data_IF_668406524389
#
_entry.id   IF_668406524389
#
_cell.length_a   1.000
_cell.length_b   1.000
_cell.length_c   1.000
_cell.angle_alpha   90.00
_cell.angle_beta   90.00
_cell.angle_gamma   90.00
#
_symmetry.space_group_name_H-M   'P 1'
#
loop_
_entity.id
_entity.type
_entity.pdbx_description
1 polymer ?
#
# COMPACT_ATOMS: atom_id res chain seq x y z
N UNK A 1 0.28 -13.39 19.97
CA UNK A 1 -0.26 -13.25 18.50
C UNK A 1 -0.21 -11.61 18.55
N UNK A 2 0.27 -11.47 17.57
CA UNK A 2 0.57 -9.87 17.05
C UNK A 2 -0.44 -8.93 17.28
N UNK A 3 -0.40 -8.09 17.15
CA UNK A 3 -1.91 -6.69 17.64
C UNK A 3 -1.35 -5.58 17.06
N UNK A 4 -2.28 -5.17 16.21
CA UNK A 4 -2.19 -3.79 15.65
C UNK A 4 -3.30 -3.65 14.90
N UNK A 5 -3.07 -1.73 15.55
CA UNK A 5 -4.28 -1.20 14.86
C UNK A 5 -4.63 -0.99 13.02
N UNK A 6 -5.68 -0.82 12.70
CA UNK A 6 -6.19 -1.00 11.33
C UNK A 6 -6.42 0.17 10.70
N UNK A 7 -5.69 0.54 9.73
CA UNK A 7 -6.23 1.85 8.89
C UNK A 7 -6.34 1.61 7.03
N UNK A 8 -7.41 1.18 6.91
CA UNK A 8 -8.04 1.02 5.74
C UNK A 8 -7.34 2.23 4.91
N UNK A 9 -7.21 3.47 5.27
CA UNK A 9 -7.14 4.31 4.07
C UNK A 9 -8.80 4.64 3.43
N UNK A 10 -8.61 5.70 2.36
CA UNK A 10 -9.83 5.84 1.72
C UNK A 10 -9.78 4.53 0.66
N UNK A 11 -8.84 4.10 0.38
CA UNK A 11 -9.48 3.55 -1.32
C UNK A 11 -10.13 1.78 -0.91
N UNK A 12 -9.29 1.22 0.16
CA UNK A 12 -9.85 0.00 0.27
C UNK A 12 -10.95 0.05 1.00
N UNK A 13 -11.87 0.67 1.39
CA UNK A 13 -12.99 0.90 2.18
C UNK A 13 -13.98 1.28 0.64
N UNK A 14 -13.51 1.72 -0.34
CA UNK A 14 -14.44 2.43 -1.34
C UNK A 14 -14.27 1.99 -2.45
N UNK A 15 -13.06 2.06 -3.16
CA UNK A 15 -12.45 2.06 -4.68
C UNK A 15 -12.08 0.24 -5.06
N UNK A 16 -11.56 0.13 -3.93
CA UNK A 16 -10.79 -1.56 -3.91
C UNK A 16 -10.63 -2.30 -3.28
N UNK A 17 -12.44 -2.44 -2.82
CA UNK A 17 -12.86 -3.67 -1.76
C UNK A 17 -12.29 -4.70 -1.89
N UNK A 18 -11.74 -5.48 -2.80
CA UNK A 18 -11.00 -6.48 -2.90
C UNK A 18 -9.43 -6.58 -1.85
N UNK A 19 -9.30 -5.60 -2.02
CA UNK A 19 -8.16 -5.05 -0.59
C UNK A 19 -8.55 -5.70 0.74
N UNK A 20 -9.60 -4.64 1.08
CA UNK A 20 -10.36 -5.03 2.50
C UNK A 20 -11.01 -6.78 2.28
N UNK A 21 -11.55 -7.19 1.57
CA UNK A 21 -11.86 -8.47 1.65
C UNK A 21 -10.61 -9.42 2.13
N UNK A 22 -9.48 -9.44 1.34
CA UNK A 22 -8.30 -10.11 1.97
C UNK A 22 -7.72 -9.80 3.63
N UNK A 23 -7.91 -8.43 4.15
CA UNK A 23 -6.91 -8.56 5.01
C UNK A 23 -7.14 -8.94 6.14
N UNK A 24 -8.68 -9.37 6.71
CA UNK A 24 -9.27 -10.26 7.59
C UNK A 24 -8.73 -11.45 7.85
N UNK A 25 -8.98 -12.42 6.31
CA UNK A 25 -8.64 -13.60 6.44
C UNK A 25 -7.29 -13.94 6.45
N UNK A 26 -6.21 -12.92 5.58
CA UNK A 26 -4.61 -13.06 6.07
C UNK A 26 -4.43 -13.13 7.22
N UNK A 27 -4.78 -11.80 7.71
CA UNK A 27 -4.86 -11.39 9.18
C UNK A 27 -5.18 -12.97 10.44
N UNK A 28 -6.10 -13.07 9.85
CA UNK A 28 -6.54 -14.76 11.13
C UNK A 28 -5.73 -15.61 10.67
N UNK A 29 -5.22 -16.19 9.49
CA UNK A 29 -4.36 -17.07 8.73
C UNK A 29 -2.78 -17.17 9.43
N UNK A 30 -2.36 -15.63 9.53
CA UNK A 30 -0.84 -15.51 10.46
C UNK A 30 -1.12 -15.06 11.82
N UNK A 31 -2.26 -15.40 12.88
CA UNK A 31 -2.41 -14.98 14.03
C UNK A 31 -2.24 -13.97 14.30
N UNK A 32 -2.75 -12.41 13.38
CA UNK A 32 -3.29 -10.80 13.47
C UNK A 32 -3.81 -10.56 14.28
N UNK A 33 -4.22 -9.92 15.22
CA UNK A 33 -4.90 -9.19 15.89
C UNK A 33 -5.40 -7.82 15.22
N UNK A 34 -5.96 -7.76 13.93
CA UNK A 34 -6.67 -6.03 13.84
C UNK A 34 -7.42 -5.55 14.95
N UNK A 35 -6.89 -4.51 15.25
CA UNK A 35 -7.89 -3.45 15.77
C UNK A 35 -8.06 -2.49 15.13
N UNK A 36 -9.73 -2.52 14.68
CA UNK A 36 -10.05 -1.30 13.91
C UNK A 36 -9.99 0.10 14.82
N UNK A 37 -9.93 0.91 14.18
CA UNK A 37 -9.61 2.35 14.07
C UNK A 37 -11.36 3.08 13.60
N UNK A 38 -12.78 2.71 14.10
CA UNK A 38 -13.76 3.43 13.25
C UNK A 38 -14.14 4.74 13.10
N UNK A 39 -13.15 5.61 14.08
CA UNK A 39 -13.13 7.07 14.22
C UNK A 39 -11.88 7.48 13.32
N UNK A 40 -11.37 6.89 13.03
CA UNK A 40 -10.11 7.15 11.78
C UNK A 40 -10.82 7.78 10.50
N UNK A 41 -10.14 9.13 10.23
CA UNK A 41 -10.52 9.88 9.01
C UNK A 41 -9.40 9.14 7.77
N UNK A 42 -9.95 10.11 6.49
CA UNK A 42 -9.24 10.11 5.39
C UNK A 42 -7.87 11.28 5.88
N UNK A 43 -6.68 10.64 5.27
CA UNK A 43 -5.45 11.09 5.70
C UNK A 43 -4.95 12.30 4.78
N UNK A 44 -5.90 12.91 3.68
CA UNK A 44 -5.99 13.71 2.98
C UNK A 44 -5.09 13.58 1.78
N UNK A 45 -4.31 12.05 1.37
CA UNK A 45 -3.85 11.60 0.54
C UNK A 45 -2.56 12.69 -0.41
N UNK A 46 -1.94 13.52 0.54
CA UNK A 46 -0.93 14.55 0.19
C UNK A 46 -1.68 15.33 -0.96
N UNK A 47 -2.85 15.63 -1.11
CA UNK A 47 -3.78 16.60 -1.82
C UNK A 47 -3.81 17.71 -1.20
N UNK A 48 -4.40 17.59 0.01
CA UNK A 48 -4.81 18.45 0.65
C UNK A 48 -3.60 19.44 1.49
N UNK A 49 -2.46 18.86 1.73
CA UNK A 49 -1.13 19.00 1.85
C UNK A 49 -0.49 20.31 1.50
N UNK A 50 -1.10 19.99 -0.28
CA UNK A 50 -0.96 21.12 -1.45
C UNK A 50 -1.37 22.82 -0.81
N UNK A 51 -2.62 22.78 -0.48
CA UNK A 51 -3.26 23.75 -0.11
C UNK A 51 -3.28 24.41 1.61
N UNK A 52 -3.29 23.03 2.70
CA UNK A 52 -2.72 23.64 3.72
C UNK A 52 -2.38 22.28 4.57
N UNK A 53 -1.07 22.51 4.76
CA UNK A 53 -0.12 21.15 5.58
C UNK A 53 -0.78 21.07 6.50
N UNK A 54 -1.34 22.10 7.56
CA UNK A 54 -1.39 22.26 9.24
C UNK A 54 -3.14 20.87 9.02
N UNK A 55 -3.55 21.53 7.80
CA UNK A 55 -4.86 20.87 8.20
C UNK A 55 -4.72 19.47 8.02
N UNK A 56 -3.72 18.48 6.85
CA UNK A 56 -3.40 17.07 6.62
C UNK A 56 -2.87 16.98 7.85
N UNK A 57 -1.83 17.61 8.51
CA UNK A 57 -1.42 16.74 9.36
C UNK A 57 -1.89 16.96 10.67
N UNK A 58 -3.19 17.82 11.21
CA UNK A 58 -4.15 17.18 12.02
C UNK A 58 -5.10 15.86 11.73
N UNK A 59 -5.27 15.88 10.57
CA UNK A 59 -5.92 14.69 10.23
C UNK A 59 -5.24 13.41 10.35
N UNK A 60 -4.13 13.57 9.99
CA UNK A 60 -3.18 12.69 10.24
C UNK A 60 -2.36 12.11 11.70
N UNK A 61 -2.26 13.16 12.17
CA UNK A 61 -2.18 13.00 13.56
C UNK A 61 -3.23 12.42 14.59
N UNK A 62 -4.57 12.93 14.19
CA UNK A 62 -5.69 12.62 14.65
C UNK A 62 -5.91 10.71 14.49
N UNK A 63 -5.40 10.50 13.24
CA UNK A 63 -5.52 8.73 13.85
C UNK A 63 -4.67 8.11 13.90
N UNK A 64 -3.22 8.95 13.78
CA UNK A 64 -2.08 8.13 14.65
C UNK A 64 -2.24 8.07 15.96
N UNK A 65 -2.58 9.25 16.95
CA UNK A 65 -3.22 9.59 18.41
C UNK A 65 -4.78 8.29 18.63
N UNK A 66 -5.22 7.86 17.62
CA UNK A 66 -6.56 7.21 18.03
C UNK A 66 -5.64 5.70 18.48
N UNK A 67 -4.62 5.45 17.48
CA UNK A 67 -3.99 3.88 17.36
C UNK A 67 -2.86 4.24 18.68
N UNK A 68 -2.61 5.19 19.22
CA UNK A 68 -1.83 5.62 20.66
C UNK A 68 -2.57 5.32 21.91
N UNK A 69 -3.90 5.62 21.36
CA UNK A 69 -4.97 5.82 23.03
C UNK A 69 -5.03 4.69 23.35
N UNK A 70 -4.85 3.28 22.12
CA UNK A 70 -5.17 2.49 22.39
C UNK A 70 -3.32 1.40 22.80
N UNK A 71 -2.56 2.26 22.86
CA UNK A 71 -0.98 1.41 22.84
C UNK A 71 -0.72 0.61 21.77
N UNK A 72 -1.19 1.01 20.60
CA UNK A 72 -0.88 0.58 19.56
C UNK A 72 -0.28 1.61 18.30
N UNK A 73 0.70 0.31 17.43
CA UNK A 73 1.09 0.53 16.04
C UNK A 73 -0.17 0.84 15.15
N UNK A 74 -0.08 1.35 14.00
CA UNK A 74 -0.85 1.59 13.15
C UNK A 74 -0.43 0.82 11.81
N UNK A 75 -1.28 0.10 11.53
CA UNK A 75 -0.88 -0.82 9.53
C UNK A 75 -2.03 -0.02 8.82
N UNK A 76 -1.18 0.07 7.78
CA UNK A 76 -1.87 -0.21 6.63
C UNK A 76 -1.65 -0.46 5.97
N UNK A 77 -2.30 -0.68 4.52
CA UNK A 77 -1.94 -1.34 3.45
C UNK A 77 -1.78 -0.12 1.72
N UNK A 78 -1.81 0.60 2.35
CA UNK A 78 -1.45 1.80 1.14
C UNK A 78 0.10 2.38 1.45
N UNK A 79 0.73 2.61 0.37
CA UNK A 79 2.25 2.60 0.35
C UNK A 79 2.15 4.24 0.77
N UNK A 80 1.17 4.82 0.15
CA UNK A 80 1.24 6.73 -0.04
C UNK A 80 0.40 6.53 1.65
N UNK A 81 -0.37 6.46 2.29
CA UNK A 81 -0.94 6.24 3.35
C UNK A 81 0.20 6.60 5.17
N UNK A 82 0.96 5.27 4.63
CA UNK A 82 1.79 5.04 5.20
C UNK A 82 3.20 5.97 5.35
N UNK A 83 3.53 6.57 4.16
CA UNK A 83 4.46 7.75 3.69
C UNK A 83 3.85 9.00 4.28
N UNK A 84 2.74 9.35 4.05
CA UNK A 84 1.72 10.74 4.70
C UNK A 84 2.05 10.41 6.29
N UNK A 85 1.70 9.71 7.09
CA UNK A 85 1.65 9.39 8.35
C UNK A 85 2.85 9.43 8.80
N UNK A 86 3.96 8.48 8.07
CA UNK A 86 5.48 8.74 8.67
C UNK A 86 6.25 10.13 8.47
N UNK A 87 5.66 11.27 7.27
CA UNK A 87 5.92 12.26 7.13
C UNK A 87 5.57 13.12 7.84
N UNK A 88 4.17 12.84 8.31
CA UNK A 88 3.81 14.29 9.32
C UNK A 88 4.15 13.94 10.76
N UNK A 89 4.96 12.29 11.28
CA UNK A 89 5.08 12.26 12.72
C UNK A 89 6.56 12.84 12.77
N UNK A 90 7.56 13.12 11.34
CA UNK A 90 8.55 13.14 11.35
C UNK A 90 8.76 15.20 11.62
N UNK A 91 7.57 15.19 10.64
CA UNK A 91 7.27 17.03 10.62
C UNK A 91 7.06 17.84 12.18
N UNK A 92 6.57 16.99 12.69
CA UNK A 92 5.82 17.23 14.36
C UNK A 92 7.04 16.96 15.54
N UNK A 93 7.89 15.84 15.28
CA UNK A 93 9.50 15.31 15.61
C UNK A 93 10.35 16.90 15.80
N UNK A 94 10.56 17.07 14.49
CA UNK A 94 11.52 18.12 14.33
C UNK A 94 11.28 19.46 14.30
N UNK A 95 9.68 19.52 14.65
CA UNK A 95 9.22 21.19 15.48
C UNK A 95 7.97 21.07 16.00
N UNK A 96 8.76 21.08 17.39
CA UNK A 96 8.06 20.80 18.97
C UNK A 96 6.82 22.02 18.60
N UNK A 97 7.26 23.02 18.18
CA UNK A 97 5.67 24.55 18.43
C UNK A 97 4.78 23.81 17.36
N UNK A 98 5.31 22.87 16.03
CA UNK A 98 4.40 22.90 15.38
C UNK A 98 3.44 21.40 15.60
N UNK A 99 4.26 20.98 16.05
CA UNK A 99 3.57 19.58 17.24
C UNK A 99 2.28 20.07 18.03
N UNK A 100 2.95 21.08 19.00
CA UNK A 100 1.96 21.66 19.38
C UNK A 100 0.51 22.12 19.47
N UNK A 101 1.06 22.77 18.10
CA UNK A 101 -0.50 24.01 17.21
C UNK A 101 -0.87 22.97 16.45
N UNK A 102 -0.47 21.54 15.94
CA UNK A 102 -1.23 20.41 15.47
C UNK A 102 -2.09 19.77 16.48
N UNK A 103 -1.33 19.18 17.98
CA UNK A 103 -2.22 18.59 19.34
C UNK A 103 -2.98 19.35 19.75
N UNK A 104 -2.80 20.89 19.44
CA UNK A 104 -4.34 21.48 20.04
C UNK A 104 -5.02 21.60 19.66
N UNK A 105 -5.07 21.68 18.20
CA UNK A 105 -6.08 21.35 17.02
C UNK A 105 -7.37 20.10 17.25
N UNK A 106 -6.41 19.28 17.43
CA UNK A 106 -6.73 17.54 17.60
C UNK A 106 -7.25 17.53 18.96
N UNK A 107 -6.64 17.58 19.77
CA UNK A 107 -7.64 17.84 21.18
C UNK A 107 -8.52 18.60 21.44
N UNK A 108 -8.68 19.78 21.06
CA UNK A 108 -10.44 20.45 21.24
C UNK A 108 -11.24 19.45 19.95
N UNK A 109 -11.28 19.07 19.30
CA UNK A 109 -11.92 18.27 18.00
C UNK A 109 -12.17 16.94 18.56
N UNK A 110 -11.46 16.33 19.18
CA UNK A 110 -11.54 14.96 18.64
C UNK A 110 -11.04 14.10 20.33
N UNK A 111 -10.34 15.20 21.27
CA UNK A 111 -9.87 14.69 22.49
C UNK A 111 -9.00 13.32 22.72
N UNK A 112 -8.35 13.87 21.35
CA UNK A 112 -6.73 12.85 21.26
C UNK A 112 -5.72 13.40 21.35
N UNK A 113 -4.73 13.24 21.23
CA UNK A 113 -3.26 14.15 21.16
C UNK A 113 -2.46 12.64 20.70
N UNK A 114 -1.57 13.35 20.02
CA UNK A 114 -0.45 12.30 19.34
C UNK A 114 0.95 12.74 20.16
N UNK A 115 1.50 11.69 20.66
CA UNK A 115 2.67 12.13 21.48
C UNK A 115 3.85 11.47 20.81
N UNK A 116 4.07 10.80 19.88
CA UNK A 116 4.62 10.34 18.70
C UNK A 116 5.68 9.06 19.22
N UNK A 117 4.80 8.02 20.03
CA UNK A 117 4.66 6.93 20.34
C UNK A 117 4.00 5.78 19.79
N UNK A 118 3.47 6.19 19.04
CA UNK A 118 2.54 5.03 17.89
C UNK A 118 3.55 5.55 16.26
N UNK A 119 4.05 4.28 15.59
CA UNK A 119 4.50 4.15 14.18
C UNK A 119 3.72 3.86 13.51
N UNK A 120 3.66 4.09 12.20
CA UNK A 120 3.23 3.53 11.09
C UNK A 120 3.84 2.45 10.63
N UNK A 121 2.74 1.67 10.18
CA UNK A 121 3.78 0.40 9.76
C UNK A 121 2.84 0.07 8.34
N UNK A 122 3.55 -0.82 7.17
CA UNK A 122 3.03 -0.80 6.10
C UNK A 122 2.84 -2.49 6.29
N UNK A 123 1.86 -2.63 5.50
CA UNK A 123 1.73 -4.30 5.43
C UNK A 123 2.82 -4.88 4.88
N UNK A 124 3.17 -4.98 4.15
CA UNK A 124 5.11 -5.48 3.44
C UNK A 124 6.06 -5.80 5.02
N UNK A 125 6.19 -4.44 5.38
CA UNK A 125 7.30 -4.49 6.27
C UNK A 125 6.45 -4.97 7.89
N UNK A 126 5.13 -5.23 8.14
CA UNK A 126 4.58 -5.94 9.23
C UNK A 126 5.04 -7.43 8.92
N UNK A 127 4.78 -7.79 7.25
CA UNK A 127 4.61 -9.13 7.15
C UNK A 127 6.23 -9.95 7.26
N UNK A 128 7.15 -8.86 6.96
CA UNK A 128 8.62 -9.39 6.80
C UNK A 128 9.04 -9.26 8.05
N UNK A 129 9.09 -8.11 8.87
CA UNK A 129 9.89 -7.44 10.41
C UNK A 129 9.42 -8.60 11.76
N UNK A 130 8.16 -8.03 11.45
CA UNK A 130 7.07 -8.56 13.01
C UNK A 130 6.56 -9.97 12.98
N UNK A 131 6.33 -10.51 11.79
CA UNK A 131 5.82 -11.92 11.37
C UNK A 131 6.32 -12.84 10.72
N UNK A 132 7.68 -12.42 10.34
CA UNK A 132 8.77 -13.07 9.64
C UNK A 132 8.40 -14.19 8.23
N UNK A 133 9.32 -14.71 7.14
CA UNK A 133 8.99 -14.51 5.92
C UNK A 133 9.07 -16.28 6.09
N UNK A 134 9.43 -16.76 7.51
CA UNK A 134 9.43 -18.46 7.89
C UNK A 134 8.12 -18.59 8.11
N UNK A 135 7.45 -17.86 9.15
CA UNK A 135 5.97 -18.07 9.09
C UNK A 135 5.05 -17.76 8.24
N UNK A 136 5.10 -16.80 7.13
CA UNK A 136 4.59 -16.49 6.28
C UNK A 136 5.14 -17.77 5.20
N UNK A 137 5.90 -18.52 4.77
CA UNK A 137 6.13 -19.56 3.83
C UNK A 137 5.57 -21.05 4.54
N UNK A 138 5.90 -21.04 5.50
CA UNK A 138 4.92 -22.43 6.53
C UNK A 138 3.38 -22.02 6.67
N UNK A 139 2.98 -20.91 6.37
CA UNK A 139 1.88 -20.82 6.56
C UNK A 139 0.89 -20.97 4.89
N UNK A 140 1.74 -21.13 4.08
CA UNK A 140 1.63 -21.08 2.55
C UNK A 140 0.18 -22.69 1.60
N UNK A 141 -0.63 -22.47 1.37
CA UNK A 141 -1.62 -23.62 1.07
C UNK A 141 -1.78 -23.25 -0.75
N UNK A 142 -1.21 -21.94 -1.22
CA UNK A 142 -1.47 -22.35 -2.56
C UNK A 142 -0.44 -21.44 -3.26
N UNK A 143 0.90 -22.05 -3.65
CA UNK A 143 1.76 -21.43 -3.56
C UNK A 143 1.44 -20.91 -5.17
N UNK A 144 1.94 -19.86 -5.48
CA UNK A 144 2.09 -18.29 -6.98
C UNK A 144 2.31 -19.54 -8.09
N UNK A 145 3.68 -20.38 -8.12
CA UNK A 145 4.22 -20.41 -9.44
C UNK A 145 4.23 -19.88 -10.57
N UNK A 146 4.23 -18.64 -10.61
CA UNK A 146 4.42 -17.70 -11.48
C UNK A 146 5.64 -16.58 -11.32
N UNK A 147 5.63 -15.70 -12.28
CA UNK A 147 6.48 -14.92 -12.38
C UNK A 147 6.16 -13.58 -12.24
N UNK A 148 6.47 -12.77 -11.30
CA UNK A 148 5.84 -11.57 -10.50
C UNK A 148 6.70 -10.18 -10.49
N UNK A 149 5.94 -9.28 -10.89
CA UNK A 149 7.04 -8.06 -10.83
C UNK A 149 6.15 -6.89 -9.81
N UNK A 150 7.22 -7.08 -8.59
CA UNK A 150 6.91 -6.23 -7.29
C UNK A 150 6.88 -4.31 -7.40
N UNK A 151 5.53 -4.49 -7.75
CA UNK A 151 5.74 -2.74 -7.50
C UNK A 151 5.41 -1.90 -6.23
N UNK A 152 6.19 -1.45 -5.98
CA UNK A 152 6.52 -0.90 -4.50
C UNK A 152 5.99 0.73 -4.48
N UNK A 153 5.83 1.19 -5.57
CA UNK A 153 5.80 2.36 -5.88
C UNK A 153 6.60 3.89 -5.21
N UNK A 154 6.53 5.33 -5.32
CA UNK A 154 7.78 6.11 -4.82
C UNK A 154 7.57 6.38 -3.54
N UNK A 155 6.24 6.23 -2.66
CA UNK A 155 6.25 6.97 -1.62
C UNK A 155 6.42 6.84 -0.30
N UNK A 156 6.62 4.97 -0.39
CA UNK A 156 7.48 4.11 1.05
C UNK A 156 8.91 4.14 1.17
N UNK A 157 9.41 4.47 -0.28
CA UNK A 157 10.84 4.07 -0.37
C UNK A 157 11.66 4.98 -0.28
N UNK A 158 11.55 5.39 1.38
CA UNK A 158 12.40 6.66 2.07
C UNK A 158 12.65 6.23 3.36
N UNK A 159 13.75 6.77 3.65
CA UNK A 159 15.01 6.46 4.60
C UNK A 159 13.54 6.78 6.07
N UNK A 160 13.24 6.42 7.29
CA UNK A 160 12.30 6.13 7.87
C UNK A 160 10.76 5.81 7.76
N UNK A 161 10.80 5.37 6.16
CA UNK A 161 9.24 4.63 5.62
C UNK A 161 9.49 3.20 5.14
N UNK A 162 10.76 2.94 4.66
CA UNK A 162 10.78 1.57 4.15
C UNK A 162 11.13 0.88 5.09
N UNK A 163 10.85 0.78 6.45
CA UNK A 163 11.41 -0.05 7.57
C UNK A 163 13.20 -0.23 7.70
N UNK A 164 13.25 -1.52 7.56
CA UNK A 164 14.91 -1.86 7.33
C UNK A 164 15.12 -2.63 6.20
N UNK A 165 14.59 -2.05 4.72
CA UNK A 165 14.37 -2.21 3.72
C UNK A 165 15.26 -1.14 2.65
N UNK A 166 15.87 -1.33 1.69
CA UNK A 166 16.73 -0.24 1.20
C UNK A 166 15.68 0.86 0.14
N UNK A 167 16.04 1.90 0.70
CA UNK A 167 14.91 2.97 0.24
C UNK A 167 15.21 3.18 -1.42
N UNK A 168 16.51 2.76 -1.90
CA UNK A 168 16.07 3.45 -3.24
C UNK A 168 16.97 1.75 -4.13
N UNK A 169 17.00 0.67 -3.67
CA UNK A 169 16.58 -0.53 -4.16
C UNK A 169 16.40 -1.86 -3.23
N UNK A 170 15.16 -1.50 -3.50
CA UNK A 170 14.17 -2.47 -2.10
C UNK A 170 14.32 -4.47 -2.61
N UNK A 171 13.52 -4.74 -1.50
CA UNK A 171 13.72 -6.20 -2.25
C UNK A 171 12.51 -6.98 -0.92
N UNK A 172 11.91 -6.30 0.08
CA UNK A 172 11.14 -6.72 0.74
C UNK A 172 9.83 -7.41 0.37
N UNK A 173 9.65 -6.95 -0.88
CA UNK A 173 8.46 -7.28 -1.64
C UNK A 173 8.56 -8.81 -3.07
N UNK A 174 9.95 -8.77 -3.20
CA UNK A 174 10.37 -10.26 -3.89
C UNK A 174 10.74 -11.05 -3.05
N UNK A 175 11.16 -11.11 -1.81
CA UNK A 175 11.24 -11.90 -1.11
C UNK A 175 10.14 -12.95 -0.36
N UNK A 176 9.21 -11.66 -0.34
CA UNK A 176 7.41 -11.93 0.15
C UNK A 176 7.32 -12.62 -1.17
N UNK A 177 7.33 -12.25 -2.25
CA UNK A 177 7.09 -13.29 -3.42
C UNK A 177 7.69 -15.05 -3.28
N UNK A 178 8.78 -14.68 -3.15
CA UNK A 178 9.51 -15.58 -2.94
C UNK A 178 8.91 -16.84 -1.67
N UNK A 179 8.71 -16.56 -0.90
CA UNK A 179 7.69 -17.05 0.37
C UNK A 179 6.94 -17.48 0.07
N UNK A 180 5.85 -16.87 -0.72
CA UNK A 180 4.27 -17.52 -1.05
C UNK A 180 4.45 -18.09 -2.51
N UNK A 181 6.21 -18.69 -2.73
CA UNK A 181 6.39 -19.83 -4.05
C UNK A 181 6.01 -19.33 -5.60
N UNK A 182 6.23 -17.77 -5.76
CA UNK A 182 6.10 -17.36 -6.53
C UNK A 182 7.96 -16.95 -7.00
N UNK A 183 8.01 -16.33 -8.53
CA UNK A 183 9.34 -16.14 -9.11
C UNK A 183 9.31 -14.51 -8.91
N UNK A 184 10.49 -13.65 -8.30
CA UNK A 184 10.56 -12.21 -8.14
C UNK A 184 10.97 -11.96 -9.94
N UNK A 185 10.13 -11.08 -10.37
CA UNK A 185 10.96 -10.39 -11.71
C UNK A 185 11.45 -9.20 -11.35
N UNK A 186 12.52 -8.94 -11.95
CA UNK A 186 14.00 -7.90 -11.97
C UNK A 186 13.61 -6.78 -13.13
N UNK A 187 13.14 -5.57 -12.42
CA UNK A 187 12.73 -4.83 -13.66
C UNK A 187 12.96 -2.85 -13.01
N UNK A 188 13.36 -2.08 -13.97
CA UNK A 188 13.72 -0.62 -12.84
C UNK A 188 12.72 0.17 -12.75
N UNK A 189 11.48 0.36 -13.19
CA UNK A 189 10.54 0.99 -12.88
C UNK A 189 9.96 0.25 -11.70
N UNK A 190 9.94 -0.51 -10.59
CA UNK A 190 9.42 -0.89 -9.87
C UNK A 190 8.99 0.37 -8.46
N UNK A 191 10.34 1.04 -8.20
CA UNK A 191 9.56 2.22 -7.38
C UNK A 191 9.30 3.57 -8.16
N UNK A 192 8.98 3.72 -9.51
CA UNK A 192 8.63 5.02 -10.65
C UNK A 192 7.32 5.47 -10.11
N UNK A 193 6.72 6.57 -10.28
CA UNK A 193 5.55 7.28 -9.99
C UNK A 193 4.32 6.75 -11.15
N UNK A 194 3.09 6.57 -10.60
CA UNK A 194 2.13 6.06 -12.04
C UNK A 194 1.23 7.48 -11.65
N UNK A 195 1.55 8.47 -10.87
CA UNK A 195 0.82 9.85 -11.56
C UNK A 195 -0.44 9.71 -10.63
N UNK A 196 -0.43 8.88 -9.72
CA UNK A 196 -2.06 8.94 -9.41
C UNK A 196 -2.75 9.95 -8.34
N UNK A 197 -1.70 11.21 -8.08
CA UNK A 197 -2.42 12.47 -7.53
C UNK A 197 -2.26 13.38 -8.97
N UNK A 198 -1.63 13.01 -9.90
CA UNK A 198 -2.22 13.70 -10.71
C UNK A 198 -3.36 13.51 -11.87
N UNK A 199 -3.75 12.20 -11.94
CA UNK A 199 -4.98 11.35 -12.79
C UNK A 199 -5.96 12.67 -12.94
N UNK A 200 -5.99 13.49 -12.05
CA UNK A 200 -7.69 14.11 -12.40
C UNK A 200 -7.41 15.10 -13.34
N UNK A 201 -6.10 15.84 -13.09
CA UNK A 201 -4.86 16.98 -13.80
C UNK A 201 -4.68 17.23 -14.55
N UNK A 202 -3.75 16.24 -15.07
CA UNK A 202 -2.79 16.03 -15.81
C UNK A 202 -2.90 14.22 -16.12
N UNK A 203 -4.39 13.90 -17.10
CA UNK A 203 -4.82 12.49 -17.15
C UNK A 203 -3.50 11.89 -18.23
N UNK A 204 -3.49 12.83 -19.20
CA UNK A 204 -2.76 11.94 -20.03
C UNK A 204 -1.03 12.05 -19.86
N UNK A 205 -0.54 12.51 -18.93
CA UNK A 205 1.18 12.18 -18.16
C UNK A 205 0.88 11.31 -17.60
N UNK A 206 -0.29 11.20 -16.72
CA UNK A 206 -0.13 9.72 -15.49
C UNK A 206 -0.90 8.61 -16.21
N UNK A 207 -1.15 8.54 -17.30
CA UNK A 207 -1.56 7.20 -17.96
C UNK A 207 -0.38 7.08 -18.67
N UNK A 208 0.44 8.14 -19.03
CA UNK A 208 2.12 7.56 -19.50
C UNK A 208 2.60 7.12 -18.82
N UNK A 209 3.33 7.57 -17.82
CA UNK A 209 3.22 6.92 -16.63
C UNK A 209 3.16 5.45 -15.93
N UNK A 210 1.82 5.44 -16.19
CA UNK A 210 1.20 4.43 -15.71
C UNK A 210 1.81 3.17 -16.59
N UNK A 211 1.63 3.55 -17.97
CA UNK A 211 1.52 2.86 -19.42
C UNK A 211 3.40 2.35 -19.43
N UNK A 212 4.41 3.08 -19.06
CA UNK A 212 5.39 2.92 -18.42
C UNK A 212 5.84 1.89 -17.93
N UNK A 213 5.25 1.78 -16.19
CA UNK A 213 5.66 0.76 -15.45
C UNK A 213 5.01 -0.54 -16.02
N UNK A 214 3.51 -0.65 -16.39
CA UNK A 214 3.74 -2.08 -16.89
C UNK A 214 3.66 -2.40 -17.90
N UNK A 215 4.32 -1.20 -18.57
CA UNK A 215 5.10 -1.77 -20.18
C UNK A 215 6.42 -3.18 -19.63
N UNK A 216 6.89 -2.20 -18.88
CA UNK A 216 8.89 -2.54 -18.54
C UNK A 216 8.36 -3.65 -17.93
N UNK A 217 7.55 -3.88 -16.93
CA UNK A 217 7.61 -5.12 -16.63
C UNK A 217 7.14 -6.46 -17.03
N UNK A 218 6.28 -5.81 -17.94
CA UNK A 218 5.90 -7.19 -19.46
C UNK A 218 6.69 -7.06 -20.08
N UNK A 219 7.83 -6.42 -20.69
CA UNK A 219 8.54 -6.86 -21.23
C UNK A 219 10.42 -7.44 -20.08
N UNK A 220 9.93 -7.31 -19.16
CA UNK A 220 11.09 -7.97 -18.21
C UNK A 220 10.20 -9.58 -17.83
N UNK A 221 9.00 -9.56 -18.13
CA UNK A 221 8.21 -11.04 -18.46
C UNK A 221 7.60 -11.10 -17.22
N UNK A 222 7.25 -10.57 -17.00
CA UNK A 222 5.68 -10.58 -15.69
C UNK A 222 4.79 -11.28 -16.17
N UNK A 223 4.63 -11.96 -15.18
CA UNK A 223 2.78 -12.95 -15.38
C UNK A 223 1.48 -12.24 -14.77
N UNK A 224 2.40 -11.59 -14.09
CA UNK A 224 0.98 -10.69 -12.50
C UNK A 224 1.97 -9.28 -12.00
N UNK A 225 1.23 -8.57 -12.22
CA UNK A 225 2.42 -6.73 -11.37
C UNK A 225 1.34 -7.20 -10.17
N UNK A 226 2.31 -7.03 -8.98
CA UNK A 226 1.69 -6.21 -7.49
C UNK A 226 2.27 -5.40 -6.95
N UNK A 227 1.20 -4.73 -6.47
CA UNK A 227 1.06 -3.66 -5.88
C UNK A 227 1.04 -3.22 -4.52
N UNK A 228 2.30 -2.61 -3.49
CA UNK A 228 2.04 -2.50 -2.54
C UNK A 228 0.83 -0.72 -2.20
N UNK A 229 0.59 -0.21 -2.88
CA UNK A 229 -0.39 0.82 -2.88
C UNK A 229 -1.19 0.57 -3.81
N UNK A 230 -3.05 0.77 -2.76
CA UNK A 230 -3.95 1.04 -3.10
C UNK A 230 -4.61 2.07 -3.94
N UNK A 231 -4.44 3.03 -3.99
CA UNK A 231 -3.72 4.36 -4.89
C UNK A 231 -3.55 4.18 -5.90
N UNK A 232 -1.92 3.54 -6.02
CA UNK A 232 -1.26 3.00 -7.40
C UNK A 232 -2.33 2.16 -8.04
N UNK A 233 -2.67 0.95 -7.69
CA UNK A 233 -3.36 -0.35 -7.89
C UNK A 233 -4.35 0.45 -8.61
N UNK A 234 -5.29 1.06 -8.63
CA UNK A 234 -6.02 1.74 -9.56
C UNK A 234 -6.07 1.89 -10.58
N UNK A 235 -4.63 2.59 -10.73
CA UNK A 235 -3.83 2.85 -12.00
C UNK A 235 -3.31 2.09 -12.65
N UNK A 236 -2.72 0.93 -12.02
CA UNK A 236 -2.14 -0.34 -13.11
C UNK A 236 -2.82 -0.98 -13.34
N UNK A 237 -4.84 -1.07 -12.47
CA UNK A 237 -5.36 -2.33 -12.64
C UNK A 237 -6.28 -1.73 -13.32
N UNK A 238 -7.38 -0.85 -13.35
CA UNK A 238 -8.33 0.15 -13.62
C UNK A 238 -8.05 1.17 -15.00
N UNK A 239 -6.82 1.58 -15.11
CA UNK A 239 -6.54 2.13 -16.36
C UNK A 239 -5.99 2.07 -17.29
N UNK A 240 -5.53 0.30 -17.05
CA UNK A 240 -4.40 -0.22 -18.01
C UNK A 240 -4.99 0.07 -19.33
N UNK A 241 -6.27 0.08 -19.87
CA UNK A 241 -6.55 -0.15 -21.27
C UNK A 241 -6.56 1.41 -21.69
N UNK A 242 -6.44 2.60 -21.20
CA UNK A 242 -6.52 3.76 -21.11
C UNK A 242 -4.93 4.26 -21.74
N UNK A 243 -4.16 3.78 -20.81
CA UNK A 243 -3.15 3.95 -20.43
C UNK A 243 -2.04 3.51 -22.08
N UNK A 244 -2.56 2.35 -22.18
CA UNK A 244 -2.17 1.75 -23.59
C UNK A 244 -2.63 1.94 -24.64
N UNK A 245 -3.55 2.76 -24.63
CA UNK A 245 -4.20 3.71 -26.14
C UNK A 245 -3.50 5.10 -25.70
N UNK A 246 -2.93 5.32 -24.42
CA UNK A 246 -2.30 6.62 -25.01
C UNK A 246 -0.97 6.91 -25.31
N UNK A 247 -0.18 5.66 -24.65
CA UNK A 247 1.38 5.67 -24.72
C UNK A 247 1.34 4.79 -26.37
N UNK A 248 0.59 3.89 -26.63
CA UNK A 248 0.93 2.63 -27.69
C UNK A 248 1.49 1.72 -27.26
N UNK A 249 1.61 1.44 -25.82
CA UNK A 249 2.70 0.69 -25.46
C UNK A 249 2.04 -0.79 -25.32
N UNK A 250 2.33 -1.70 -24.57
CA UNK A 250 1.37 -2.91 -24.34
C UNK A 250 1.21 -2.83 -22.81
N UNK A 251 0.50 -3.08 -22.34
CA UNK A 251 0.19 -2.32 -20.70
C UNK A 251 -0.89 -4.02 -20.25
N UNK A 252 -1.17 -4.75 -21.07
CA UNK A 252 -1.86 -5.86 -20.82
C UNK A 252 -1.60 -6.90 -19.72
N UNK A 253 -1.42 -6.69 -18.73
CA UNK A 253 -1.21 -7.99 -17.38
C UNK A 253 -2.33 -7.86 -16.16
N UNK A 254 -2.08 -8.61 -15.92
CA UNK A 254 -2.94 -9.16 -14.68
C UNK A 254 -2.43 -8.03 -13.56
N UNK A 255 -3.27 -6.89 -12.86
CA UNK A 255 -2.78 -6.89 -11.36
C UNK A 255 -3.15 -6.94 -10.38
N UNK A 256 -2.66 -7.19 -9.17
CA UNK A 256 -3.08 -7.64 -8.01
C UNK A 256 -2.66 -6.85 -6.89
N UNK A 257 -3.27 -6.36 -6.06
CA UNK A 257 -2.81 -5.49 -4.59
C UNK A 257 -2.00 -6.97 -3.65
N UNK A 258 -0.97 -6.58 -2.66
CA UNK A 258 0.04 -7.63 -2.20
C UNK A 258 -0.95 -8.19 -1.02
N UNK A 259 -2.13 -7.34 -0.63
CA UNK A 259 -3.23 -8.24 0.42
C UNK A 259 -3.77 -9.43 -0.07
N UNK A 260 -4.20 -9.39 -1.84
CA UNK A 260 -5.06 -10.34 -2.23
C UNK A 260 -3.95 -11.73 -2.65
N UNK A 261 -2.14 -10.98 -3.03
CA UNK A 261 -2.00 -12.62 -3.89
C UNK A 261 -1.26 -13.37 -2.08
N UNK A 262 -1.25 -12.45 -1.01
CA UNK A 262 -0.80 -13.05 0.45
C UNK A 262 -2.53 -13.55 0.50
N UNK A 263 -3.64 -12.98 0.69
CA UNK A 263 -4.94 -14.07 1.39
C UNK A 263 -5.30 -15.30 -0.07
N UNK A 264 -5.03 -15.18 -1.00
CA UNK A 264 -5.01 -16.64 -2.13
C UNK A 264 -3.64 -17.86 -1.47
N UNK A 265 -2.47 -17.22 -1.29
CA UNK A 265 -1.42 -17.76 -0.81
C UNK A 265 -1.73 -19.03 0.23
N UNK A 266 -2.41 -17.97 1.09
CA UNK A 266 -2.51 -18.97 2.24
C UNK A 266 -4.10 -19.39 2.66
N UNK A 267 -4.95 -19.28 1.08
CA UNK A 267 -5.90 -20.53 1.21
C UNK A 267 -6.92 -19.90 1.07
N UNK A 268 -7.30 -18.60 0.41
CA UNK A 268 -8.37 -17.25 0.89
C UNK A 268 -8.90 -17.23 -0.20
N UNK A 269 -9.98 -17.44 -1.20
CA UNK A 269 -10.49 -16.54 -2.52
C UNK A 269 -9.55 -17.25 -3.55
N UNK A 270 -9.57 -18.45 -3.89
CA UNK A 270 -8.79 -19.11 -4.84
C UNK A 270 -9.56 -18.76 -6.11
N UNK A 271 -10.81 -18.60 -6.47
CA UNK A 271 -11.27 -18.42 -7.23
C UNK A 271 -11.04 -17.05 -8.08
N UNK A 272 -10.91 -15.91 -6.73
CA UNK A 272 -10.52 -14.41 -7.65
C UNK A 272 -9.54 -14.39 -7.96
N UNK A 273 -8.67 -15.18 -7.86
CA UNK A 273 -7.15 -14.89 -8.37
C UNK A 273 -7.27 -15.69 -10.07
N UNK A 274 -7.95 -16.36 -10.09
CA UNK A 274 -8.47 -16.88 -11.53
C UNK A 274 -9.03 -16.06 -12.40
N UNK A 275 -10.47 -15.78 -11.90
CA UNK A 275 -10.86 -14.56 -12.55
C UNK A 275 -10.15 -13.35 -13.03
N UNK A 276 -9.17 -12.96 -11.93
CA UNK A 276 -8.39 -11.77 -12.67
C UNK A 276 -7.50 -11.95 -13.82
N UNK A 277 -7.36 -13.44 -13.72
CA UNK A 277 -6.42 -14.14 -15.47
C UNK A 277 -7.41 -13.59 -16.43
N UNK A 278 -8.33 -14.25 -16.09
CA UNK A 278 -9.71 -14.06 -16.93
C UNK A 278 -10.08 -12.74 -17.93
N UNK A 279 -10.29 -11.91 -16.61
CA UNK A 279 -10.66 -10.45 -16.68
C UNK A 279 -9.13 -9.65 -17.49
N UNK A 280 -8.57 -9.72 -17.52
CA UNK A 280 -7.61 -9.55 -18.14
C UNK A 280 -6.88 -9.69 -19.66
N UNK A 281 -7.21 -11.40 -20.04
CA UNK A 281 -7.47 -11.17 -21.71
C UNK A 281 -8.70 -10.80 -22.52
N UNK A 282 -10.30 -10.26 -21.26
CA UNK A 282 -10.99 -9.88 -21.60
C UNK A 282 -11.33 -8.46 -22.01
N UNK A 283 -10.45 -7.59 -21.11
CA UNK A 283 -10.78 -6.13 -21.18
C UNK A 283 -9.05 -5.52 -21.94
N UNK A 284 -8.20 -6.34 -21.84
CA UNK A 284 -6.93 -6.06 -22.50
C UNK A 284 -6.51 -6.04 -23.89
N UNK A 285 -7.74 -6.81 -24.41
CA UNK A 285 -7.80 -7.26 -26.09
C UNK A 285 -8.37 -5.65 -26.75
#
# INVERSE_FOLDING_TARGET
MAKIAYYPGNVARAGAYEVEDCIQPLCKALNIQLVELPKASSDGGNVIKQATPKLQDSLVARNLALAEAKGLDIMTTCATSHAIMCNTADDMKRDPVYASTINNLVARTSKVEYTGETQSRHLLHYLVEEIGLDTVRDAVKNPLNMKIAAYYGPDMQRDGACAGDDPFMPTYMEQLIEALGGTPVDYDSKCSSVGSTSMLTLEDSSLAMTAAVLSDAIESGAELVVSACTVSHINLDSYQSKAGRVSGKNTSVPVSHLSEIVAFALGYYPDRLAQLRTRVRLIGS
#
